data_IF_229831198293
#
_entry.id   IF_229831198293
#
_cell.length_a   1.000
_cell.length_b   1.000
_cell.length_c   1.000
_cell.angle_alpha   90.00
_cell.angle_beta   90.00
_cell.angle_gamma   90.00
#
_symmetry.space_group_name_H-M   'P 1'
#
loop_
_entity.id
_entity.type
_entity.pdbx_description
1 polymer ?
#
# COMPACT_ATOMS: atom_id res chain seq x y z
N UNK A 1 -27.02 -18.21 -8.34
CA UNK A 1 -27.29 -19.69 -7.30
C UNK A 1 -26.71 -20.18 -6.54
N UNK A 2 -26.95 -19.61 -5.33
CA UNK A 2 -26.62 -20.65 -4.60
C UNK A 2 -26.61 -21.93 -4.01
N UNK A 3 -25.28 -22.88 -4.06
CA UNK A 3 -25.70 -24.36 -4.24
C UNK A 3 -26.32 -24.87 -2.26
N UNK A 4 -26.88 -25.79 -2.89
CA UNK A 4 -27.22 -26.28 -1.14
C UNK A 4 -26.13 -26.23 -0.17
N UNK A 5 -25.04 -26.98 -0.33
CA UNK A 5 -23.81 -26.77 0.14
C UNK A 5 -23.50 -25.41 0.87
N UNK A 6 -23.49 -24.30 0.13
CA UNK A 6 -23.50 -22.88 0.74
C UNK A 6 -24.38 -22.48 1.29
N UNK A 7 -25.51 -23.20 1.74
CA UNK A 7 -26.55 -23.20 2.64
C UNK A 7 -26.42 -23.45 4.22
N UNK A 8 -25.72 -24.66 3.93
CA UNK A 8 -25.40 -25.74 5.06
C UNK A 8 -24.51 -25.00 5.76
N UNK A 9 -23.17 -24.67 5.14
CA UNK A 9 -22.37 -24.03 4.99
C UNK A 9 -22.67 -22.30 6.51
N UNK A 10 -23.59 -21.53 6.07
CA UNK A 10 -23.63 -20.06 6.84
C UNK A 10 -24.59 -20.67 8.00
N UNK A 11 -25.44 -21.96 8.62
CA UNK A 11 -25.85 -22.52 9.48
C UNK A 11 -25.07 -22.73 10.28
N UNK A 12 -23.71 -23.84 9.79
CA UNK A 12 -22.77 -24.20 11.12
C UNK A 12 -21.52 -22.85 11.43
N UNK A 13 -22.08 -21.54 11.52
CA UNK A 13 -20.96 -20.81 12.30
C UNK A 13 -19.62 -20.66 10.68
N UNK A 14 -20.07 -20.88 9.61
CA UNK A 14 -18.56 -20.81 8.69
C UNK A 14 -19.12 -19.44 7.67
N UNK A 15 -19.77 -18.14 8.46
CA UNK A 15 -20.31 -17.33 7.96
C UNK A 15 -18.76 -16.35 7.58
N UNK A 16 -17.77 -16.41 8.41
CA UNK A 16 -17.00 -15.70 8.19
C UNK A 16 -15.47 -16.87 6.79
N UNK A 17 -15.76 -18.10 6.56
CA UNK A 17 -15.36 -18.68 5.59
C UNK A 17 -15.64 -18.43 4.45
N UNK A 18 -17.01 -17.21 4.22
CA UNK A 18 -17.76 -16.73 3.19
C UNK A 18 -17.12 -15.60 2.70
N UNK A 19 -16.72 -14.30 3.94
CA UNK A 19 -16.15 -13.25 4.00
C UNK A 19 -14.76 -13.36 3.44
N UNK A 20 -13.74 -13.92 4.11
CA UNK A 20 -12.58 -14.12 3.91
C UNK A 20 -12.69 -15.96 3.37
N UNK A 21 -12.60 -16.13 1.89
CA UNK A 21 -12.76 -17.31 1.12
C UNK A 21 -11.44 -17.63 0.85
N UNK A 22 -10.64 -18.72 1.04
CA UNK A 22 -9.15 -18.87 0.01
C UNK A 22 -9.49 -18.39 -0.87
N UNK A 23 -10.38 -18.27 -1.79
CA UNK A 23 -10.34 -17.71 -3.04
C UNK A 23 -9.74 -16.09 -2.85
N UNK A 24 -10.29 -15.38 -1.93
CA UNK A 24 -9.19 -14.04 -2.28
C UNK A 24 -8.08 -13.75 -1.89
N UNK A 25 -7.37 -14.73 -0.96
CA UNK A 25 -5.98 -14.85 -0.82
C UNK A 25 -5.67 -15.47 -1.80
N UNK A 26 -6.28 -16.52 -2.61
CA UNK A 26 -5.42 -17.50 -4.10
C UNK A 26 -6.04 -16.16 -4.91
N UNK A 27 -6.75 -15.53 -5.19
CA UNK A 27 -6.44 -14.14 -6.19
C UNK A 27 -5.75 -12.48 -6.04
N UNK A 28 -4.91 -13.21 -4.51
CA UNK A 28 -4.11 -11.50 -4.14
C UNK A 28 -4.95 -10.80 -4.15
N UNK A 29 -6.45 -10.70 -3.44
CA UNK A 29 -7.04 -9.77 -3.19
C UNK A 29 -6.52 -8.66 -1.96
N UNK A 30 -6.41 -7.62 -2.22
CA UNK A 30 -5.93 -6.67 -1.17
C UNK A 30 -6.73 -6.67 -0.07
N UNK A 31 -8.07 -5.94 -0.59
CA UNK A 31 -9.47 -5.90 0.33
C UNK A 31 -10.03 -6.62 -0.21
N UNK A 32 -10.77 -6.93 0.80
CA UNK A 32 -12.81 -7.68 0.82
C UNK A 32 -13.82 -6.71 1.14
N UNK A 33 -14.65 -6.14 0.65
CA UNK A 33 -15.45 -5.06 0.67
C UNK A 33 -17.38 -5.68 0.54
N UNK A 34 -17.79 -5.95 2.12
CA UNK A 34 -18.75 -6.46 2.07
C UNK A 34 -19.73 -5.30 2.27
N UNK A 35 -21.03 -5.16 1.45
CA UNK A 35 -21.77 -4.33 0.95
C UNK A 35 -23.10 -4.26 1.46
N UNK A 36 -23.57 -3.86 2.35
CA UNK A 36 -25.14 -4.02 2.95
C UNK A 36 -25.89 -2.78 1.77
N UNK A 37 -26.55 -3.43 1.12
CA UNK A 37 -27.61 -2.86 0.34
C UNK A 37 -29.24 -3.48 1.16
N UNK A 38 -30.56 -1.93 0.62
CA UNK A 38 -31.98 -2.64 1.11
C UNK A 38 -31.85 -4.16 0.13
N UNK A 39 -31.61 -4.36 -0.89
CA UNK A 39 -31.93 -5.54 -1.38
C UNK A 39 -31.38 -6.81 -1.39
N UNK A 40 -30.02 -6.42 -1.77
CA UNK A 40 -29.14 -7.27 -1.42
C UNK A 40 -27.31 -7.32 -0.32
N UNK A 41 -26.79 -8.17 -0.21
CA UNK A 41 -25.73 -7.85 0.26
C UNK A 41 -24.60 -8.27 -1.15
N UNK A 42 -23.82 -7.56 -1.05
CA UNK A 42 -22.48 -7.77 -1.99
C UNK A 42 -21.11 -7.80 -1.82
N UNK A 43 -20.48 -8.34 -1.93
CA UNK A 43 -19.13 -9.04 -1.94
C UNK A 43 -18.05 -8.68 -2.92
N UNK A 44 -17.34 -7.91 -2.49
CA UNK A 44 -16.09 -7.71 -3.62
C UNK A 44 -14.91 -7.60 -3.32
N UNK A 45 -14.10 -8.40 -3.72
CA UNK A 45 -12.78 -8.00 -3.99
C UNK A 45 -11.92 -7.25 -4.78
N UNK A 46 -11.30 -6.52 -3.79
CA UNK A 46 -9.97 -5.36 -5.08
C UNK A 46 -9.38 -6.51 -4.95
N UNK A 47 -8.82 -6.65 -6.62
CA UNK A 47 -7.69 -7.72 -7.00
C UNK A 47 -6.98 -6.60 -7.98
N UNK A 48 -5.27 -6.84 -8.08
CA UNK A 48 -4.47 -5.60 -8.59
C UNK A 48 -5.04 -4.41 -8.75
N UNK A 49 -6.05 -3.71 -7.96
CA UNK A 49 -6.54 -2.23 -7.94
C UNK A 49 -7.71 -2.22 -8.34
N UNK A 50 -8.75 -2.83 -9.11
CA UNK A 50 -9.85 -3.55 -9.76
C UNK A 50 -10.84 -3.97 -8.48
N UNK A 51 -11.52 -3.37 -8.30
CA UNK A 51 -13.25 -4.01 -7.55
C UNK A 51 -13.84 -5.21 -8.83
N UNK A 52 -14.39 -6.50 -7.66
CA UNK A 52 -14.66 -7.79 -8.79
C UNK A 52 -15.95 -7.94 -7.46
N UNK A 53 -17.02 -7.84 -7.92
CA UNK A 53 -18.31 -9.20 -7.58
C UNK A 53 -17.69 -10.37 -7.27
N UNK A 54 -17.77 -10.96 -5.54
CA UNK A 54 -17.24 -12.74 -6.04
C UNK A 54 -18.61 -12.97 -5.65
N UNK A 55 -19.43 -11.95 -4.78
CA UNK A 55 -20.86 -12.52 -4.45
C UNK A 55 -21.94 -12.01 -4.13
N UNK A 56 -23.14 -12.23 -4.54
CA UNK A 56 -24.64 -11.16 -4.52
C UNK A 56 -25.34 -11.87 -3.81
N UNK A 57 -25.70 -11.80 -2.25
CA UNK A 57 -26.40 -12.76 -1.20
C UNK A 57 -27.98 -12.11 -0.72
N UNK A 58 -28.41 -12.55 -0.44
CA UNK A 58 -30.36 -12.19 0.37
C UNK A 58 -29.89 -11.18 1.16
N UNK A 59 -30.23 -9.61 1.17
CA UNK A 59 -29.88 -8.45 2.48
C UNK A 59 -30.01 -9.15 3.63
N UNK A 60 -30.92 -9.76 3.80
CA UNK A 60 -31.29 -10.96 5.33
C UNK A 60 -29.50 -11.61 6.05
N UNK A 61 -28.92 -12.14 5.09
CA UNK A 61 -27.20 -12.58 5.76
C UNK A 61 -26.86 -11.40 5.95
N UNK A 62 -27.07 -10.08 6.07
CA UNK A 62 -25.77 -8.94 6.19
C UNK A 62 -25.67 -8.96 7.87
N UNK A 63 -26.43 -8.74 8.50
CA UNK A 63 -26.38 -8.47 10.24
C UNK A 63 -25.66 -9.46 10.26
N UNK A 64 -25.69 -10.84 10.10
CA UNK A 64 -25.47 -11.95 10.39
C UNK A 64 -24.00 -11.89 9.86
N UNK A 65 -23.28 -11.50 9.19
CA UNK A 65 -22.18 -11.72 7.98
C UNK A 65 -21.01 -10.34 8.91
N UNK A 66 -22.11 -9.48 9.21
CA UNK A 66 -21.23 -8.05 9.83
C UNK A 66 -20.96 -8.31 11.28
N UNK A 67 -21.77 -8.77 12.12
CA UNK A 67 -22.13 -8.93 13.58
C UNK A 67 -20.52 -10.76 13.75
N UNK A 68 -20.53 -11.52 13.01
CA UNK A 68 -19.71 -12.29 12.78
C UNK A 68 -17.79 -11.89 12.69
N UNK A 69 -17.96 -10.77 11.84
CA UNK A 69 -16.79 -10.22 11.36
C UNK A 69 -16.44 -9.13 12.95
N UNK A 70 -17.33 -8.74 13.52
CA UNK A 70 -17.36 -7.85 14.51
C UNK A 70 -17.34 -8.79 15.72
N UNK A 71 -17.36 -9.50 15.87
CA UNK A 71 -17.16 -10.48 17.06
C UNK A 71 -15.52 -11.06 16.73
N UNK A 72 -15.02 -11.35 15.44
CA UNK A 72 -13.41 -11.72 15.27
C UNK A 72 -12.61 -10.64 15.22
N UNK A 73 -13.40 -9.62 15.48
CA UNK A 73 -12.32 -8.36 15.04
C UNK A 73 -12.49 -7.69 16.39
N UNK A 74 -13.05 -7.79 17.74
CA UNK A 74 -13.31 -7.40 18.72
C UNK A 74 -14.17 -6.38 18.69
N UNK A 75 -14.95 -6.13 17.71
CA UNK A 75 -15.84 -4.63 18.13
C UNK A 75 -17.11 -4.70 18.77
N UNK A 76 -17.86 -3.89 19.11
CA UNK A 76 -19.00 -3.81 19.71
C UNK A 76 -19.96 -4.15 18.67
N UNK A 77 -20.60 -5.43 18.81
CA UNK A 77 -21.54 -5.60 17.96
C UNK A 77 -22.97 -5.31 18.06
N UNK A 78 -23.10 -4.55 19.15
CA UNK A 78 -24.28 -3.86 19.71
C UNK A 78 -24.59 -2.22 18.75
N UNK A 79 -23.10 -1.70 18.89
CA UNK A 79 -23.02 -0.34 18.23
C UNK A 79 -22.97 -0.90 16.92
N UNK A 80 -23.90 0.30 16.40
CA UNK A 80 -23.92 0.37 14.53
C UNK A 80 -24.14 1.22 14.19
N UNK A 81 -23.90 2.81 15.02
CA UNK A 81 -24.13 4.20 14.73
C UNK A 81 -22.86 4.87 14.29
N UNK A 82 -21.58 4.45 14.58
CA UNK A 82 -20.25 4.82 14.35
C UNK A 82 -19.65 3.81 14.01
N UNK A 83 -18.53 4.37 13.18
CA UNK A 83 -17.30 3.61 12.74
C UNK A 83 -16.65 2.82 13.58
N UNK A 84 -16.32 1.40 13.13
CA UNK A 84 -15.34 0.86 14.60
C UNK A 84 -14.56 0.48 13.84
N UNK A 85 -13.32 0.05 13.91
CA UNK A 85 -12.02 -1.03 13.70
C UNK A 85 -11.34 -1.27 14.35
N UNK A 86 -10.49 -2.71 13.82
CA UNK A 86 -10.22 -3.56 14.19
C UNK A 86 -9.26 -4.33 13.83
N UNK A 87 -8.72 -5.30 14.04
CA UNK A 87 -7.78 -6.67 13.82
C UNK A 87 -8.10 -8.09 14.30
N UNK A 88 -8.40 -8.86 12.84
CA UNK A 88 -8.05 -10.28 13.29
C UNK A 88 -7.12 -10.49 12.61
N UNK A 89 -6.46 -11.81 13.14
CA UNK A 89 -5.00 -12.62 12.66
C UNK A 89 -5.85 -13.78 12.40
N UNK A 90 -5.68 -14.50 11.34
CA UNK A 90 -6.06 -15.75 10.48
C UNK A 90 -5.24 -16.55 10.03
N UNK A 91 -5.22 -17.92 9.85
CA UNK A 91 -4.36 -18.99 9.88
C UNK A 91 -5.24 -19.58 8.59
N UNK A 92 -4.52 -19.24 7.03
CA UNK A 92 -4.61 -19.97 6.29
C UNK A 92 -4.05 -21.08 5.67
N UNK A 93 -4.11 -22.25 6.56
CA UNK A 93 -2.93 -23.50 6.26
C UNK A 93 -1.48 -23.23 6.36
N UNK A 94 -0.80 -22.52 6.00
CA UNK A 94 0.41 -22.65 6.41
C UNK A 94 1.06 -21.00 6.67
N UNK A 95 0.24 -19.96 6.24
CA UNK A 95 0.08 -19.17 5.56
C UNK A 95 -0.44 -18.23 7.14
N UNK A 96 -0.14 -16.95 7.69
CA UNK A 96 -0.11 -15.98 8.70
C UNK A 96 -0.86 -14.81 8.21
N UNK A 97 -2.13 -14.60 8.25
CA UNK A 97 -2.76 -13.41 7.56
C UNK A 97 -3.18 -12.17 8.69
N UNK A 98 -2.80 -11.30 8.44
CA UNK A 98 -3.44 -10.17 9.50
C UNK A 98 -4.44 -9.16 8.62
N UNK A 99 -6.15 -9.33 9.06
CA UNK A 99 -6.70 -8.24 8.30
C UNK A 99 -6.85 -7.23 9.44
N UNK A 100 -7.23 -6.09 8.41
CA UNK A 100 -7.52 -4.57 9.45
C UNK A 100 -9.11 -4.69 8.73
N UNK A 101 -9.94 -4.33 9.92
CA UNK A 101 -11.80 -4.86 9.57
C UNK A 101 -11.78 -3.03 9.46
N UNK A 102 -12.52 -2.51 8.88
CA UNK A 102 -13.37 -1.03 9.40
C UNK A 102 -14.43 -1.60 9.01
N UNK A 103 -15.18 -0.98 9.80
CA UNK A 103 -17.05 -0.81 9.71
C UNK A 103 -17.90 0.40 9.65
N UNK A 104 -18.46 0.50 8.65
CA UNK A 104 -19.04 1.95 8.68
C UNK A 104 -20.53 2.18 8.33
N UNK A 105 -21.16 2.35 9.17
CA UNK A 105 -22.67 3.16 8.90
C UNK A 105 -22.62 3.21 7.85
N UNK A 106 -24.07 2.51 6.90
CA UNK A 106 -24.63 3.16 5.93
C UNK A 106 -25.83 3.09 5.64
N UNK A 107 -26.91 3.64 4.64
CA UNK A 107 -28.52 4.05 4.62
C UNK A 107 -28.84 1.94 4.24
N UNK A 108 -28.30 1.41 3.77
CA UNK A 108 -29.16 0.14 3.64
C UNK A 108 -28.13 -1.44 4.84
N UNK A 109 -27.68 -0.78 6.04
CA UNK A 109 -27.04 -1.52 6.93
C UNK A 109 -25.24 -0.91 7.32
N UNK A 110 -24.42 -1.76 8.05
CA UNK A 110 -23.32 -1.30 8.31
C UNK A 110 -22.38 -1.84 6.60
N UNK A 111 -21.29 -1.15 6.32
CA UNK A 111 -20.44 -1.96 5.46
C UNK A 111 -19.56 -2.20 5.94
N UNK A 112 -18.75 -3.35 5.74
CA UNK A 112 -17.52 -3.52 6.30
C UNK A 112 -16.21 -3.55 5.10
N UNK A 113 -15.11 -2.98 5.48
CA UNK A 113 -13.70 -3.40 4.87
C UNK A 113 -12.89 -4.37 5.50
N UNK A 114 -12.39 -5.42 4.74
CA UNK A 114 -11.15 -6.20 5.19
C UNK A 114 -9.87 -6.38 4.73
N UNK A 115 -9.52 -5.43 4.80
CA UNK A 115 -7.80 -4.87 4.26
C UNK A 115 -6.76 -6.54 4.79
N UNK A 116 -6.21 -7.57 4.04
CA UNK A 116 -5.44 -8.55 4.09
C UNK A 116 -4.10 -7.93 3.49
N UNK A 117 -3.68 -8.05 4.69
CA UNK A 117 -2.01 -7.90 5.01
C UNK A 117 -1.11 -9.15 5.54
N UNK A 118 -0.84 -9.69 3.89
CA UNK A 118 -0.06 -10.98 3.84
C UNK A 118 1.33 -11.19 4.60
N UNK A 119 1.85 -11.59 5.54
CA UNK A 119 3.11 -11.14 6.23
C UNK A 119 4.03 -12.17 5.52
N UNK A 120 3.84 -13.38 4.71
CA UNK A 120 4.45 -13.78 3.63
C UNK A 120 5.38 -13.62 2.16
N UNK A 121 4.22 -12.40 1.65
CA UNK A 121 4.94 -11.68 1.19
C UNK A 121 6.43 -11.26 1.29
N UNK A 122 7.28 -11.44 1.98
CA UNK A 122 8.84 -11.41 2.07
C UNK A 122 8.87 -10.10 0.74
N UNK A 123 9.86 -9.10 1.71
CA UNK A 123 9.85 -7.61 0.66
C UNK A 123 10.29 -7.95 -0.30
N UNK A 124 9.81 -7.41 -1.47
CA UNK A 124 10.12 -7.27 -2.70
C UNK A 124 11.37 -6.54 -2.77
N UNK A 125 12.54 -7.16 -3.20
CA UNK A 125 13.87 -6.46 -3.43
C UNK A 125 13.31 -5.31 -4.62
N UNK A 126 13.87 -4.35 -4.33
CA UNK A 126 14.28 -2.50 -5.38
C UNK A 126 14.13 -3.38 -6.47
N UNK A 127 15.48 -4.45 -7.23
CA UNK A 127 14.76 -4.49 -8.88
C UNK A 127 13.66 -4.96 -9.19
N UNK A 128 12.82 -5.63 -7.96
CA UNK A 128 11.45 -6.34 -9.04
C UNK A 128 10.39 -5.41 -8.84
N UNK A 129 10.71 -3.95 -8.42
CA UNK A 129 9.74 -2.91 -8.44
C UNK A 129 9.23 -2.31 -9.48
N UNK A 130 10.07 -2.60 -10.67
CA UNK A 130 10.10 -2.02 -12.18
C UNK A 130 11.29 -1.04 -12.35
N UNK A 131 11.57 -0.54 -11.37
CA UNK A 131 12.56 0.31 -11.87
C UNK A 131 13.35 0.53 -12.82
N UNK A 132 13.63 1.53 -13.85
CA UNK A 132 14.44 1.10 -14.62
C UNK A 132 15.90 1.35 -14.67
N UNK A 133 17.08 0.62 -15.20
CA UNK A 133 18.23 0.84 -14.79
C UNK A 133 19.00 1.89 -14.21
N UNK A 134 18.77 3.16 -15.01
CA UNK A 134 19.26 4.61 -14.60
C UNK A 134 18.51 5.02 -13.18
N UNK A 135 17.16 4.94 -13.60
CA UNK A 135 16.31 4.89 -12.02
C UNK A 135 16.93 4.34 -10.94
N UNK A 136 16.79 3.01 -11.25
CA UNK A 136 17.88 1.74 -9.74
C UNK A 136 18.84 2.66 -9.28
N UNK A 137 20.09 3.02 -10.03
CA UNK A 137 20.80 2.89 -10.08
C UNK A 137 21.19 5.12 -9.06
N UNK A 138 20.37 5.48 -9.75
CA UNK A 138 19.95 7.04 -8.95
C UNK A 138 19.47 6.85 -7.65
N UNK A 139 18.27 5.30 -7.47
CA UNK A 139 18.17 5.25 -6.01
C UNK A 139 18.69 4.71 -5.16
N UNK A 140 19.53 3.89 -5.99
CA UNK A 140 20.85 3.06 -5.07
C UNK A 140 21.77 4.00 -4.34
N UNK A 141 22.15 5.01 -5.47
CA UNK A 141 23.45 5.74 -4.94
C UNK A 141 22.65 7.04 -3.51
N UNK A 142 21.57 7.66 -3.96
CA UNK A 142 20.81 7.93 -3.09
C UNK A 142 20.83 7.36 -1.54
N UNK A 143 20.66 6.51 -1.31
CA UNK A 143 20.41 5.44 -0.21
C UNK A 143 21.72 5.31 0.52
N UNK A 144 22.79 5.69 -0.69
CA UNK A 144 23.99 5.11 0.12
C UNK A 144 25.03 6.26 0.60
N UNK A 145 24.05 7.68 0.16
CA UNK A 145 24.42 9.28 0.95
C UNK A 145 24.33 9.15 2.43
N UNK A 146 25.47 9.50 3.10
CA UNK A 146 25.33 9.22 4.56
C UNK A 146 24.25 10.20 5.35
N UNK A 147 23.44 11.31 4.86
CA UNK A 147 22.57 12.17 5.20
C UNK A 147 21.60 12.83 3.99
N UNK A 148 20.50 12.91 4.33
CA UNK A 148 19.71 14.00 3.52
C UNK A 148 18.55 12.88 3.33
N UNK A 149 17.36 13.28 2.43
CA UNK A 149 15.92 12.64 2.39
C UNK A 149 15.57 12.24 0.98
N UNK A 150 15.33 11.02 0.78
CA UNK A 150 14.74 10.57 -0.17
C UNK A 150 12.97 10.45 0.04
N UNK A 151 12.98 10.90 -1.13
CA UNK A 151 11.10 11.06 -0.56
C UNK A 151 10.26 10.10 -1.68
N UNK A 152 9.48 9.64 -1.67
CA UNK A 152 8.56 8.99 -2.55
C UNK A 152 7.22 9.45 -2.30
N UNK A 153 6.92 9.71 -3.32
CA UNK A 153 5.39 10.42 -3.65
C UNK A 153 4.16 9.81 -4.88
N UNK A 154 3.34 9.71 -4.51
CA UNK A 154 2.18 8.83 -6.12
C UNK A 154 1.01 9.52 -5.12
N UNK A 155 -0.28 8.91 -5.41
CA UNK A 155 -1.84 8.73 -5.38
C UNK A 155 -1.82 7.47 -3.95
N UNK A 156 -2.60 7.66 -3.38
CA UNK A 156 -2.81 6.00 -2.71
C UNK A 156 -2.61 4.93 -3.46
N UNK A 157 -2.00 3.92 -2.82
CA UNK A 157 -2.26 2.65 -3.89
C UNK A 157 -0.93 2.57 -4.81
N UNK A 158 -0.34 3.39 -4.84
CA UNK A 158 1.10 3.94 -5.42
C UNK A 158 1.72 2.80 -5.59
N UNK A 159 2.07 2.51 -4.25
CA UNK A 159 3.34 1.62 -4.13
C UNK A 159 4.62 1.83 -2.96
N UNK A 160 4.42 3.12 -2.43
CA UNK A 160 5.00 3.99 -1.59
C UNK A 160 5.91 2.98 -0.76
N UNK A 161 4.93 2.84 0.29
CA UNK A 161 5.54 2.01 1.27
C UNK A 161 5.96 0.69 0.65
N UNK A 162 5.56 0.11 -0.39
CA UNK A 162 6.62 -1.30 -0.84
C UNK A 162 8.00 -0.98 -1.18
N UNK A 163 7.76 0.58 -1.99
CA UNK A 163 9.75 1.05 -2.18
C UNK A 163 9.89 1.21 -0.97
N UNK A 164 10.05 1.87 0.09
CA UNK A 164 10.39 2.36 1.26
C UNK A 164 10.71 1.40 2.30
N UNK A 165 9.71 0.28 1.85
CA UNK A 165 10.30 -0.80 2.69
C UNK A 165 11.62 -1.29 1.96
N UNK A 166 11.79 -1.67 0.65
CA UNK A 166 12.30 -2.32 0.38
C UNK A 166 13.84 -1.51 -0.30
N UNK A 167 14.08 -0.48 0.15
CA UNK A 167 15.08 0.55 0.44
C UNK A 167 15.32 0.16 1.87
N UNK A 168 14.62 0.08 2.98
CA UNK A 168 14.93 -0.54 4.41
C UNK A 168 15.45 -1.93 4.12
N UNK A 169 15.18 -2.99 3.19
CA UNK A 169 15.48 -3.83 3.19
C UNK A 169 16.73 -3.70 3.11
N UNK A 170 17.47 -2.81 1.90
CA UNK A 170 19.22 -2.30 1.40
C UNK A 170 19.78 -2.00 2.12
N UNK A 171 18.97 -1.04 3.27
CA UNK A 171 19.61 -0.52 4.55
C UNK A 171 20.02 -0.96 5.48
N UNK A 172 19.22 -2.51 6.03
CA UNK A 172 19.44 -3.03 7.07
C UNK A 172 20.77 -4.08 6.71
N UNK A 173 21.61 -3.74 7.03
CA UNK A 173 22.85 -4.35 7.29
C UNK A 173 23.43 -4.79 8.21
N UNK A 174 22.72 -4.79 9.39
CA UNK A 174 23.18 -5.24 11.08
C UNK A 174 23.72 -4.07 11.48
N UNK A 175 24.26 -3.12 11.05
CA UNK A 175 25.18 -2.12 11.25
C UNK A 175 25.12 -0.84 11.38
N UNK A 176 23.61 -0.01 11.10
CA UNK A 176 22.58 0.63 10.84
C UNK A 176 21.84 0.40 11.81
N UNK A 177 21.57 2.23 12.79
CA UNK A 177 20.14 1.80 13.82
C UNK A 177 18.89 2.33 12.83
N UNK A 178 18.43 1.29 12.37
CA UNK A 178 17.10 1.67 11.76
C UNK A 178 15.67 1.98 11.99
N UNK A 179 15.51 3.56 12.49
CA UNK A 179 14.07 3.65 13.29
C UNK A 179 13.06 4.45 12.29
N UNK A 180 12.00 3.84 12.91
CA UNK A 180 10.43 4.44 11.41
C UNK A 180 9.35 4.73 12.69
N UNK A 181 8.69 5.60 12.25
CA UNK A 181 7.19 5.83 12.73
C UNK A 181 6.54 5.90 11.23
N UNK A 182 5.24 5.29 11.82
CA UNK A 182 4.33 5.08 10.69
C UNK A 182 2.86 4.96 10.68
N UNK A 183 2.01 4.75 10.14
CA UNK A 183 0.68 4.84 10.68
C UNK A 183 -0.28 4.65 9.54
N UNK A 184 -0.72 3.00 9.08
CA UNK A 184 0.26 2.38 10.52
C UNK A 184 1.21 1.84 9.94
N UNK A 185 2.10 0.69 11.36
CA UNK A 185 2.97 -0.37 10.54
C UNK A 185 2.41 -0.86 9.62
N UNK A 186 3.08 -1.37 8.41
CA UNK A 186 2.11 -2.45 7.73
C UNK A 186 2.55 -3.92 8.10
N UNK A 187 3.84 -3.88 8.36
CA UNK A 187 4.40 -5.62 8.66
C UNK A 187 5.81 -5.18 9.65
N UNK A 188 6.23 -6.06 10.01
CA UNK A 188 7.22 -6.24 11.17
C UNK A 188 8.77 -6.65 10.19
N UNK A 189 9.54 -5.91 10.32
CA UNK A 189 10.95 -5.84 9.86
C UNK A 189 11.90 -6.21 10.73
N UNK A 190 12.29 -7.29 11.02
CA UNK A 190 13.49 -7.65 11.68
C UNK A 190 14.76 -6.83 11.16
N UNK A 191 15.65 -6.68 12.90
CA UNK A 191 16.40 -5.40 12.85
C UNK A 191 16.17 -3.78 12.64
N UNK A 192 14.55 -3.71 12.33
CA UNK A 192 14.25 -2.37 12.23
C UNK A 192 13.28 -1.77 13.51
N UNK A 193 13.52 -0.93 14.05
CA UNK A 193 12.51 -0.53 15.46
C UNK A 193 11.47 0.34 14.91
N UNK A 194 10.81 -0.02 14.81
CA UNK A 194 9.09 0.60 14.19
C UNK A 194 8.56 0.89 15.03
N UNK A 195 7.56 2.58 15.30
CA UNK A 195 7.15 2.90 16.07
C UNK A 195 5.53 3.49 15.39
N UNK A 196 4.55 2.91 15.98
CA UNK A 196 3.39 3.10 15.47
C UNK A 196 2.49 4.52 15.58
N UNK A 197 2.09 5.18 15.34
CA UNK A 197 1.43 6.81 15.69
C UNK A 197 -0.11 5.84 16.23
N UNK A 198 0.07 6.88 17.63
CA UNK A 198 -1.20 6.61 18.31
C UNK A 198 -1.66 7.39 19.01
N UNK A 199 -2.98 8.45 18.12
CA UNK A 199 -3.90 9.80 18.18
C UNK A 199 -3.96 9.97 20.10
N UNK A 200 -4.73 8.68 20.09
CA UNK A 200 -5.32 8.72 21.76
C UNK A 200 -4.43 8.92 22.65
N UNK A 201 -3.01 8.50 22.54
CA UNK A 201 -2.09 8.94 23.47
C UNK A 201 -0.95 10.44 22.92
N UNK A 202 -1.30 10.92 22.17
CA UNK A 202 -0.79 12.10 21.77
C UNK A 202 0.66 11.70 20.89
N UNK A 203 0.96 10.29 20.31
CA UNK A 203 2.18 9.62 19.68
C UNK A 203 1.54 10.19 17.89
N UNK A 204 2.06 11.24 17.80
CA UNK A 204 1.63 11.87 16.35
C UNK A 204 3.05 11.49 15.36
N UNK A 205 3.66 11.43 14.41
CA UNK A 205 4.44 11.67 13.78
C UNK A 205 5.39 12.18 13.63
N UNK A 206 4.77 14.02 14.09
CA UNK A 206 6.31 14.84 14.65
C UNK A 206 6.67 14.34 15.94
N UNK A 207 5.46 13.86 17.01
CA UNK A 207 6.23 13.21 18.43
C UNK A 207 7.43 12.17 18.05
N UNK A 208 6.60 10.86 17.42
CA UNK A 208 7.88 10.09 17.20
C UNK A 208 9.27 10.26 16.68
N UNK A 209 8.99 11.18 15.62
CA UNK A 209 10.39 11.74 14.55
C UNK A 209 11.00 12.06 16.10
N UNK A 210 10.76 12.84 16.78
CA UNK A 210 11.60 13.68 17.64
C UNK A 210 12.32 12.71 18.45
N UNK A 211 11.14 11.65 18.82
CA UNK A 211 12.19 10.64 20.25
C UNK A 211 12.86 9.93 19.75
N UNK A 212 12.92 9.61 18.42
CA UNK A 212 13.49 8.88 16.98
C UNK A 212 15.04 9.39 17.10
N UNK A 213 14.58 10.59 17.18
CA UNK A 213 16.28 11.07 16.68
C UNK A 213 17.10 11.58 18.35
N UNK A 214 16.91 11.07 19.37
CA UNK A 214 17.34 11.09 20.53
C UNK A 214 17.85 9.48 21.11
N UNK A 215 17.75 8.44 19.78
CA UNK A 215 17.76 7.19 20.13
C UNK A 215 19.09 6.51 19.13
N UNK A 216 19.72 7.70 18.36
CA UNK A 216 20.90 7.48 18.38
C UNK A 216 20.99 6.34 16.60
N UNK A 217 19.92 7.36 15.45
CA UNK A 217 19.78 6.69 14.35
C UNK A 217 20.48 7.06 13.55
N UNK A 218 21.21 5.87 12.66
CA UNK A 218 21.35 5.92 11.11
C UNK A 218 20.74 6.70 10.39
N UNK A 219 19.53 5.79 10.17
CA UNK A 219 18.74 5.91 9.49
C UNK A 219 16.79 6.44 9.92
N UNK A 220 16.24 7.31 9.38
CA UNK A 220 14.72 7.57 9.70
C UNK A 220 14.02 7.24 8.68
N UNK A 221 12.65 6.58 8.83
CA UNK A 221 12.01 6.44 8.05
C UNK A 221 10.26 7.17 8.70
N UNK A 222 10.39 8.31 7.84
CA UNK A 222 8.75 9.11 8.44
C UNK A 222 7.43 8.34 7.37
N UNK A 223 6.62 7.67 7.46
CA UNK A 223 5.59 7.18 6.96
C UNK A 223 5.00 8.06 6.01
N UNK A 224 4.81 9.09 6.41
CA UNK A 224 4.46 10.47 5.76
C UNK A 224 4.46 11.54 5.68
N UNK A 225 4.91 12.91 5.77
CA UNK A 225 4.83 14.69 6.02
C UNK A 225 3.63 15.08 5.24
N UNK A 226 2.89 15.23 6.41
CA UNK A 226 1.58 16.14 6.11
C UNK A 226 1.52 17.00 6.31
N UNK A 227 2.13 17.89 7.58
CA UNK A 227 2.41 19.27 7.92
C UNK A 227 3.92 19.45 8.37
N UNK A 228 3.83 20.97 8.04
CA UNK A 228 5.15 21.78 8.48
C UNK A 228 6.19 21.32 9.61
N UNK A 229 5.12 20.84 10.39
CA UNK A 229 6.02 20.82 12.14
C UNK A 229 6.99 19.07 11.61
N UNK A 230 5.94 18.09 11.09
CA UNK A 230 7.05 16.67 10.76
C UNK A 230 8.12 17.13 9.65
N UNK A 231 7.71 18.18 8.85
CA UNK A 231 8.28 18.25 7.35
C UNK A 231 9.84 19.18 7.81
N UNK A 232 9.91 19.91 8.86
CA UNK A 232 10.90 20.82 9.60
C UNK A 232 11.77 20.02 10.60
N UNK A 233 11.33 18.87 11.05
CA UNK A 233 12.17 17.84 12.05
C UNK A 233 12.96 17.53 11.28
N UNK A 234 12.10 16.68 9.60
CA UNK A 234 12.62 15.79 9.08
C UNK A 234 13.79 16.65 8.25
N UNK A 235 14.24 17.87 7.95
CA UNK A 235 15.01 18.34 6.84
C UNK A 235 15.50 18.50 8.09
N UNK A 236 15.64 18.81 9.66
CA UNK A 236 16.84 19.26 10.40
C UNK A 236 17.22 18.01 10.73
N UNK A 237 16.89 16.83 10.78
CA UNK A 237 17.36 15.32 10.74
C UNK A 237 18.26 15.46 9.65
N UNK A 238 18.16 15.38 8.60
CA UNK A 238 18.85 15.42 7.20
C UNK A 238 19.86 16.19 7.45
N UNK A 239 20.67 17.18 8.16
CA UNK A 239 20.95 18.53 7.91
C UNK A 239 22.28 17.94 9.05
N UNK A 240 21.68 17.13 10.01
CA UNK A 240 22.56 16.95 11.14
C UNK A 240 23.28 15.62 10.96
N UNK A 241 22.88 14.80 9.74
CA UNK A 241 23.46 13.81 9.55
C UNK A 241 22.50 12.21 9.55
N UNK A 242 21.50 12.39 9.52
CA UNK A 242 20.54 11.44 9.46
C UNK A 242 20.33 11.44 7.69
N UNK A 243 20.02 9.79 7.24
CA UNK A 243 19.16 9.07 6.15
C UNK A 243 17.72 9.79 6.53
N UNK A 244 17.06 10.29 6.10
CA UNK A 244 15.30 10.55 6.27
C UNK A 244 14.56 9.83 4.88
N UNK A 245 13.98 8.66 4.98
CA UNK A 245 13.20 8.18 3.97
C UNK A 245 11.71 8.86 4.25
N UNK A 246 10.83 9.17 3.40
CA UNK A 246 9.61 9.50 3.57
C UNK A 246 8.26 9.54 2.57
N UNK A 247 7.73 9.99 2.95
CA UNK A 247 6.23 9.85 1.57
C UNK A 247 5.39 11.39 1.89
N UNK A 248 5.19 11.81 0.58
CA UNK A 248 4.23 13.10 0.57
C UNK A 248 3.09 12.47 -0.80
N UNK A 249 1.86 12.82 -0.58
CA UNK A 249 1.17 12.97 -1.75
C UNK A 249 0.89 14.11 -2.63
N UNK A 250 1.76 13.90 -3.94
CA UNK A 250 1.63 14.39 -5.27
C UNK A 250 1.54 13.62 -6.45
N UNK A 251 0.97 13.91 -7.38
CA UNK A 251 0.98 13.31 -8.61
C UNK A 251 2.50 13.26 -8.98
N UNK A 252 3.18 14.34 -9.16
CA UNK A 252 4.90 14.07 -9.70
C UNK A 252 5.48 14.57 -8.83
N UNK A 253 6.53 14.27 -9.24
CA UNK A 253 7.91 14.58 -8.48
C UNK A 253 8.57 15.96 -8.27
N UNK A 254 7.88 16.58 -9.53
CA UNK A 254 7.87 18.44 -8.89
C UNK A 254 6.76 19.03 -7.99
N UNK A 255 5.62 18.51 -8.48
CA UNK A 255 5.44 18.52 -7.05
C UNK A 255 5.15 18.26 -5.85
N UNK A 256 5.88 17.18 -5.34
CA UNK A 256 6.55 16.72 -4.37
C UNK A 256 7.36 18.40 -3.33
N UNK A 257 8.50 19.02 -4.14
CA UNK A 257 8.81 19.70 -3.98
C UNK A 257 8.02 20.93 -4.03
N UNK A 258 7.19 21.55 -4.48
CA UNK A 258 6.23 22.17 -4.38
C UNK A 258 5.02 22.59 -2.97
N UNK A 259 4.99 20.83 -2.42
CA UNK A 259 4.13 20.54 -1.93
C UNK A 259 4.94 21.33 -0.46
N UNK A 260 6.19 20.44 -0.37
CA UNK A 260 7.33 20.92 1.18
C UNK A 260 7.44 22.53 1.18
N UNK A 261 7.38 23.18 -0.04
CA UNK A 261 7.33 24.75 0.16
C UNK A 261 6.13 25.12 0.63
N UNK A 262 4.94 24.65 0.00
CA UNK A 262 3.59 24.93 1.11
C UNK A 262 3.16 24.75 2.08
N UNK A 263 3.91 23.95 2.40
CA UNK A 263 4.19 23.58 4.31
C UNK A 263 5.17 24.41 4.86
N UNK A 264 5.60 25.06 4.15
CA UNK A 264 6.95 26.02 4.93
C UNK A 264 8.06 25.98 5.19
N UNK A 265 8.40 25.12 4.40
CA UNK A 265 9.85 24.51 4.06
C UNK A 265 10.64 25.82 2.97
N UNK A 266 11.50 26.54 3.57
CA UNK A 266 12.59 27.40 2.85
C UNK A 266 13.15 26.36 1.64
N UNK A 267 13.33 27.52 0.25
CA UNK A 267 13.56 26.17 -0.69
C UNK A 267 15.48 26.10 0.06
N UNK A 268 16.25 26.80 0.21
CA UNK A 268 17.15 26.56 0.58
C UNK A 268 18.11 25.13 1.25
N UNK A 269 16.68 25.19 2.06
CA UNK A 269 17.07 23.58 3.20
C UNK A 269 16.17 22.80 2.35
N UNK A 270 15.10 22.95 1.14
CA UNK A 270 15.35 21.61 0.64
C UNK A 270 16.47 21.41 -0.22
N UNK A 271 17.11 22.14 -1.20
CA UNK A 271 18.13 21.86 -2.11
C UNK A 271 19.06 21.27 -0.76
N UNK A 272 19.77 21.37 0.27
CA UNK A 272 20.41 21.08 0.65
C UNK A 272 20.00 19.75 1.51
N UNK A 273 18.98 19.14 1.28
CA UNK A 273 18.45 18.25 2.49
C UNK A 273 17.87 17.05 1.15
N UNK A 274 17.44 17.26 -0.15
CA UNK A 274 17.24 16.45 -0.60
C UNK A 274 18.14 15.87 -1.42
N UNK A 275 17.97 14.80 -1.77
CA UNK A 275 18.91 13.73 -2.27
C UNK A 275 18.20 13.28 -3.68
N UNK A 276 16.78 12.82 -3.47
CA UNK A 276 16.16 12.27 -4.93
C UNK A 276 14.86 12.65 -4.35
N UNK A 277 13.90 12.44 -5.35
CA UNK A 277 12.85 12.58 -5.03
C UNK A 277 12.18 11.53 -6.30
N UNK A 278 10.89 10.53 -5.64
CA UNK A 278 10.95 9.35 -6.84
C UNK A 278 8.81 9.29 -6.74
N UNK A 279 8.66 9.88 -7.54
CA UNK A 279 7.11 9.39 -8.10
C UNK A 279 6.53 8.81 -8.57
N UNK A 280 5.36 7.90 -8.60
CA UNK A 280 5.41 6.50 -8.43
C UNK A 280 4.07 6.08 -9.15
N UNK A 281 3.09 5.70 -9.69
CA UNK A 281 2.17 4.85 -10.13
C UNK A 281 2.33 3.19 -10.58
N UNK A 282 1.33 2.47 -10.67
CA UNK A 282 1.10 1.02 -10.38
C UNK A 282 0.38 1.17 -11.52
N UNK A 283 0.79 0.04 -12.63
CA UNK A 283 0.21 0.03 -14.02
C UNK A 283 -0.21 -1.77 -13.77
N UNK A 284 -1.03 -2.61 -13.78
CA UNK A 284 -1.04 -4.28 -14.11
C UNK A 284 -0.52 -4.27 -15.35
N UNK A 285 -0.17 -5.52 -14.75
CA UNK A 285 0.88 -6.28 -15.80
C UNK A 285 -0.10 -7.08 -16.73
N UNK A 286 0.27 -7.61 -17.83
CA UNK A 286 -0.04 -8.79 -18.78
C UNK A 286 0.05 -9.84 -18.64
N UNK A 287 -1.25 -10.66 -18.50
CA UNK A 287 -0.81 -11.94 -18.17
C UNK A 287 0.40 -12.76 -18.87
N UNK A 288 1.07 -13.36 -18.80
CA UNK A 288 2.12 -13.71 -19.49
C UNK A 288 1.60 -15.07 -19.92
N UNK A 289 0.51 -15.66 -19.64
CA UNK A 289 0.27 -16.84 -20.47
C UNK A 289 -0.78 -17.04 -21.69
N UNK A 290 -1.41 -15.34 -20.99
CA UNK A 290 -2.61 -15.20 -22.15
C UNK A 290 -2.18 -13.61 -22.78
N UNK A 291 -1.74 -13.32 -22.78
CA UNK A 291 -1.15 -11.91 -23.51
C UNK A 291 -0.82 -12.11 -25.16
N UNK A 292 -1.91 -11.60 -26.50
CA UNK A 292 -1.18 -12.02 -27.34
C UNK A 292 -0.79 -10.85 -28.48
N UNK A 293 0.36 -11.13 -29.21
CA UNK A 293 1.09 -9.73 -29.57
C UNK A 293 -0.15 -8.35 -30.84
N UNK A 294 -0.51 -7.90 -30.66
CA UNK A 294 -1.03 -6.82 -31.09
C UNK A 294 -0.51 -6.38 -32.51
N UNK A 295 -0.97 -6.24 -33.51
CA UNK A 295 -0.57 -6.52 -35.05
C UNK A 295 -0.85 -4.77 -34.76
N UNK A 296 -0.03 -3.93 -34.92
CA UNK A 296 -0.91 -2.39 -35.38
C UNK A 296 -0.76 -1.38 -34.52
N UNK A 297 -0.73 -0.51 -33.92
CA UNK A 297 -1.28 0.17 -32.99
C UNK A 297 -1.23 1.40 -33.45
N UNK A 298 -2.25 2.46 -34.00
CA UNK A 298 -1.66 3.63 -34.55
C UNK A 298 -1.52 4.71 -33.15
N UNK A 299 -2.51 4.35 -32.10
CA UNK A 299 -2.53 4.97 -30.95
C UNK A 299 -1.75 4.77 -30.41
N UNK A 300 -0.79 3.93 -29.98
CA UNK A 300 0.57 3.80 -29.69
C UNK A 300 1.79 4.48 -30.78
N UNK A 301 2.13 4.53 -31.67
CA UNK A 301 2.58 5.05 -32.74
C UNK A 301 2.29 6.73 -32.45
N UNK A 302 1.24 7.37 -32.29
CA UNK A 302 1.06 8.32 -31.97
C UNK A 302 1.06 9.08 -30.60
N UNK A 303 1.42 8.28 -29.52
CA UNK A 303 1.51 8.61 -28.25
C UNK A 303 2.81 8.48 -27.99
N UNK A 304 3.49 7.92 -28.77
CA UNK A 304 5.23 7.23 -28.19
C UNK A 304 5.90 8.36 -29.89
N UNK A 305 7.08 9.09 -28.95
CA UNK A 305 7.38 10.07 -30.14
C UNK A 305 8.31 8.98 -31.10
N UNK A 306 8.60 7.89 -30.97
CA UNK A 306 9.03 6.78 -31.48
C UNK A 306 8.33 5.43 -31.18
N UNK A 307 8.73 4.30 -32.29
CA UNK A 307 7.94 3.50 -32.46
C UNK A 307 8.71 2.42 -31.25
N UNK A 308 7.81 1.88 -30.51
CA UNK A 308 8.12 1.14 -29.34
C UNK A 308 9.32 0.12 -29.91
N UNK A 309 10.45 -0.42 -29.34
CA UNK A 309 11.43 -1.02 -29.58
C UNK A 309 10.79 -3.04 -29.20
N UNK A 310 9.84 -3.39 -30.11
CA UNK A 310 9.59 -4.52 -29.45
C UNK A 310 8.20 -4.82 -29.80
N UNK A 311 7.28 -6.21 -29.95
CA UNK A 311 6.37 -5.97 -30.10
C UNK A 311 5.00 -5.94 -29.18
N UNK A 312 4.41 -4.95 -29.11
CA UNK A 312 3.01 -4.91 -28.48
C UNK A 312 2.02 -6.07 -28.28
N UNK A 313 1.58 -5.78 -27.07
CA UNK A 313 0.66 -6.97 -26.70
C UNK A 313 -0.69 -6.51 -26.32
N UNK A 314 -1.99 -7.34 -25.95
CA UNK A 314 -2.50 -6.99 -25.58
C UNK A 314 -3.52 -8.05 -24.53
N UNK A 315 -4.37 -7.50 -23.91
CA UNK A 315 -4.88 -8.39 -22.82
C UNK A 315 -5.84 -9.49 -23.06
N UNK A 316 -5.83 -10.89 -23.11
CA UNK A 316 -6.87 -11.67 -23.75
C UNK A 316 -7.81 -11.94 -22.75
N UNK A 317 -7.07 -12.66 -21.25
CA UNK A 317 -8.05 -13.57 -20.58
C UNK A 317 -7.59 -15.19 -20.66
N UNK A 318 -7.45 -15.52 -19.47
CA UNK A 318 -7.38 -17.00 -19.60
C UNK A 318 -7.78 -17.21 -18.06
N UNK A 319 -7.62 -18.71 -17.93
CA UNK A 319 -8.42 -19.30 -16.10
C UNK A 319 -7.27 -19.03 -15.31
N UNK A 320 -5.88 -18.72 -15.67
CA UNK A 320 -4.81 -18.57 -15.03
C UNK A 320 -4.97 -16.77 -14.02
N UNK A 321 -5.55 -15.88 -14.69
CA UNK A 321 -5.61 -14.58 -14.64
C UNK A 321 -7.05 -14.04 -14.63
N UNK A 322 -7.96 -15.49 -13.89
CA UNK A 322 -8.97 -15.51 -13.87
C UNK A 322 -9.85 -14.37 -15.11
N UNK A 323 -9.36 -14.97 -16.45
CA UNK A 323 -9.96 -14.05 -17.68
C UNK A 323 -9.72 -12.50 -17.96
N UNK A 324 -9.18 -12.07 -17.05
CA UNK A 324 -8.50 -10.81 -17.20
C UNK A 324 -7.81 -10.05 -18.06
N UNK A 325 -7.00 -10.73 -18.38
CA UNK A 325 -5.76 -10.63 -19.05
C UNK A 325 -4.63 -10.17 -18.17
N UNK A 326 -5.13 -10.32 -16.97
CA UNK A 326 -3.59 -9.18 -16.11
C UNK A 326 -3.72 -10.10 -15.21
N UNK A 327 -2.11 -10.35 -14.68
CA UNK A 327 -1.54 -11.20 -13.33
C UNK A 327 -0.60 -9.73 -12.87
N UNK A 328 -1.02 -9.57 -11.54
CA UNK A 328 0.07 -8.52 -10.68
C UNK A 328 0.22 -7.13 -11.49
N UNK A 329 1.43 -6.57 -10.60
CA UNK A 329 1.32 -4.79 -11.28
C UNK A 329 2.95 -4.63 -11.25
N UNK A 330 3.04 -3.77 -11.80
CA UNK A 330 4.52 -2.93 -12.27
C UNK A 330 4.79 -1.60 -11.35
N UNK A 331 5.73 -1.17 -11.35
CA UNK A 331 5.48 0.06 -10.53
C UNK A 331 6.30 1.01 -11.77
N UNK A 332 5.34 2.10 -12.00
CA UNK A 332 6.37 3.33 -12.95
C UNK A 332 6.89 4.40 -12.38
N UNK A 333 8.29 5.08 -12.68
CA UNK A 333 8.71 5.89 -11.51
C UNK A 333 8.96 7.11 -12.48
N UNK A 334 8.64 7.96 -11.92
CA UNK A 334 9.09 9.51 -12.14
C UNK A 334 11.00 9.49 -11.03
N UNK A 335 11.87 9.52 -11.46
CA UNK A 335 13.07 9.82 -10.63
C UNK A 335 13.78 11.46 -11.07
N UNK A 336 13.56 12.06 -9.93
CA UNK A 336 14.18 13.46 -9.82
C UNK A 336 15.74 13.27 -8.78
N UNK A 337 16.93 13.23 -9.27
CA UNK A 337 18.26 13.34 -8.55
C UNK A 337 18.05 14.93 -7.61
N UNK A 338 18.47 15.12 -6.91
CA UNK A 338 18.37 16.54 -6.42
C UNK A 338 20.47 17.07 -5.89
N UNK A 339 20.92 17.42 -7.13
CA UNK A 339 22.25 17.65 -6.62
C UNK A 339 22.34 19.26 -6.73
N UNK A 340 23.62 18.84 -5.50
CA UNK A 340 24.02 20.63 -5.61
C UNK A 340 24.90 20.82 -5.91
N UNK A 341 24.03 21.52 -7.04
CA UNK A 341 24.94 22.41 -7.69
C UNK A 341 24.07 23.87 -8.04
#
# INVERSE_FOLDING_TARGET
>A
LVTGRDRAKLQNGAACTLALRPEAVRLGASDVHIESFESALRVRFRVDGVMREALNLPARIAPLLVSRVKVMARLDIAERRVPQDGRVSLAMGSRQLDVRVSTLPTRGGERVVLRILDKDQGGLSLQELGFSPPALAALQRALQTPNGIVLVTGPTGSGKTTTLYAALGLLNDGQRNILTVEDPVEYAVDGVGQTQVNARVGMSFAAGLRAILRQDPDVVMVGEIRDGETAQIAVQASLTGHLVLSTVHTNDAAGAITRLRDIGIEPFLLASSLRLVVAQRLLRRLCPHCRQPRADDALATALFAHAPAGPLYEAVGCARCNHTGYAGRLGIHEVIPVDAT
#
